data_IF_383881035853
#
_entry.id   IF_383881035853
#
_cell.length_a   1.000
_cell.length_b   1.000
_cell.length_c   1.000
_cell.angle_alpha   90.00
_cell.angle_beta   90.00
_cell.angle_gamma   90.00
#
_symmetry.space_group_name_H-M   'P 1'
#
loop_
_entity.id
_entity.type
_entity.pdbx_description
1 polymer ?
#
# COMPACT_ATOMS: atom_id res chain seq x y z
N UNK A 1 -23.78 -13.97 5.87
CA UNK A 1 -23.24 -13.53 5.59
C UNK A 1 -22.70 -13.39 5.03
N UNK A 2 -22.60 -13.13 5.06
CA UNK A 2 -22.24 -13.08 4.71
C UNK A 2 -21.42 -12.72 4.04
N UNK A 3 -21.41 -11.97 4.34
CA UNK A 3 -20.65 -11.58 3.79
C UNK A 3 -20.07 -11.71 3.03
N UNK A 4 -19.65 -12.13 3.96
CA UNK A 4 -19.07 -11.97 3.11
C UNK A 4 -19.18 -12.52 1.28
N UNK A 5 -20.05 -12.64 1.47
CA UNK A 5 -20.14 -12.93 0.28
C UNK A 5 -19.87 -11.93 -0.90
N UNK A 6 -19.46 -12.61 -1.93
CA UNK A 6 -18.94 -11.84 -2.70
C UNK A 6 -17.88 -10.65 -2.38
N UNK A 7 -18.28 -10.51 -1.46
CA UNK A 7 -16.98 -9.09 -1.41
C UNK A 7 -16.10 -9.26 -0.80
N UNK A 8 -15.08 -8.83 -1.51
CA UNK A 8 -13.74 -8.88 -0.70
C UNK A 8 -13.46 -8.23 0.81
N UNK A 9 -13.20 -9.59 1.66
CA UNK A 9 -12.33 -9.25 2.67
C UNK A 9 -11.64 -7.31 2.78
N UNK A 10 -11.67 -6.84 3.64
CA UNK A 10 -10.82 -5.64 3.87
C UNK A 10 -9.31 -6.30 3.46
N UNK A 11 -9.09 -7.04 4.37
CA UNK A 11 -8.04 -7.60 4.67
C UNK A 11 -7.35 -8.16 3.21
N UNK A 12 -7.92 -8.55 2.39
CA UNK A 12 -7.80 -9.17 0.96
C UNK A 12 -6.93 -8.34 0.08
N UNK A 13 -5.97 -8.37 -0.05
CA UNK A 13 -5.46 -7.19 -0.89
C UNK A 13 -4.45 -8.27 -2.49
N UNK A 14 -4.59 -7.10 -3.27
CA UNK A 14 -3.99 -7.56 -4.78
C UNK A 14 -2.72 -7.24 -5.07
N UNK A 15 -1.60 -7.69 -5.30
CA UNK A 15 -0.41 -7.16 -5.70
C UNK A 15 -0.09 -7.66 -7.17
N UNK A 16 1.08 -6.82 -8.17
CA UNK A 16 1.31 -7.46 -9.16
C UNK A 16 2.65 -8.13 -8.70
N UNK A 17 2.90 -9.21 -9.94
CA UNK A 17 3.90 -10.09 -9.67
C UNK A 17 5.31 -9.17 -9.64
N UNK A 18 5.29 -8.40 -10.46
CA UNK A 18 6.86 -7.00 -10.33
C UNK A 18 6.79 -6.72 -9.25
N UNK A 19 5.83 -5.83 -8.48
CA UNK A 19 5.98 -5.06 -7.29
C UNK A 19 6.05 -6.34 -6.31
N UNK A 20 5.48 -7.33 -6.20
CA UNK A 20 5.23 -8.81 -4.72
C UNK A 20 6.45 -8.97 -5.18
N UNK A 21 7.64 -9.15 -6.34
CA UNK A 21 8.54 -9.81 -6.04
C UNK A 21 9.69 -8.70 -5.66
N UNK A 22 9.61 -7.42 -6.01
CA UNK A 22 10.98 -6.40 -5.56
C UNK A 22 10.19 -6.27 -4.48
N UNK A 23 9.00 -6.10 -3.59
CA UNK A 23 8.78 -5.67 -2.26
C UNK A 23 9.16 -6.99 -1.42
N UNK A 24 8.94 -8.29 -1.92
CA UNK A 24 9.81 -9.43 -1.37
C UNK A 24 11.18 -9.32 -0.94
N UNK A 25 11.96 -8.63 -2.22
CA UNK A 25 13.19 -8.66 -2.36
C UNK A 25 14.00 -7.73 -0.99
N UNK A 26 13.03 -6.49 -1.09
CA UNK A 26 13.38 -5.24 0.03
C UNK A 26 12.95 -5.36 1.09
N UNK A 27 12.06 -6.84 1.74
CA UNK A 27 11.70 -6.85 3.26
C UNK A 27 12.96 -7.98 3.60
N UNK A 28 13.58 -8.69 2.69
CA UNK A 28 14.27 -9.74 2.91
C UNK A 28 15.94 -9.02 3.29
N UNK A 29 16.32 -7.71 2.41
CA UNK A 29 17.12 -7.12 2.92
C UNK A 29 17.37 -6.56 3.94
N UNK A 30 15.74 -6.58 4.37
CA UNK A 30 16.12 -5.84 5.87
C UNK A 30 15.90 -6.69 7.22
N UNK A 31 16.06 -7.96 6.99
CA UNK A 31 15.60 -8.37 7.95
C UNK A 31 16.64 -8.61 9.29
N UNK A 32 18.16 -8.18 8.82
CA UNK A 32 18.93 -7.60 9.74
C UNK A 32 19.18 -6.51 10.54
N UNK A 33 18.30 -5.40 9.58
CA UNK A 33 18.08 -4.01 10.56
C UNK A 33 17.47 -3.57 10.83
N UNK A 34 16.07 -4.01 10.11
CA UNK A 34 14.38 -3.22 10.78
C UNK A 34 13.78 -4.72 10.66
N UNK A 35 14.04 -5.76 11.54
CA UNK A 35 13.23 -7.18 11.31
C UNK A 35 11.82 -6.80 11.43
N UNK A 36 11.40 -5.78 12.74
CA UNK A 36 9.77 -5.94 12.67
C UNK A 36 9.00 -5.05 11.23
N UNK A 37 10.02 -4.16 10.90
CA UNK A 37 9.32 -3.27 9.26
C UNK A 37 9.32 -4.94 8.59
N UNK A 38 10.44 -5.31 8.58
CA UNK A 38 10.62 -6.44 7.47
C UNK A 38 8.98 -7.59 7.74
N UNK A 39 9.37 -7.60 8.83
CA UNK A 39 8.65 -8.85 9.09
C UNK A 39 6.65 -8.75 8.48
N UNK A 40 5.99 -6.96 8.79
CA UNK A 40 5.02 -6.61 8.21
C UNK A 40 5.26 -6.73 7.21
N UNK A 41 6.23 -6.35 6.32
CA UNK A 41 6.34 -6.58 4.50
C UNK A 41 5.88 -7.37 4.05
N UNK A 42 6.45 -8.45 4.72
CA UNK A 42 6.80 -9.92 4.16
C UNK A 42 5.15 -10.81 4.46
N UNK A 43 4.71 -10.01 5.75
CA UNK A 43 3.26 -10.98 6.20
C UNK A 43 2.32 -10.19 5.42
N UNK A 44 1.93 -9.48 4.82
CA UNK A 44 1.67 -8.65 3.57
C UNK A 44 1.56 -9.16 2.45
N UNK A 45 3.36 -9.68 1.58
CA UNK A 45 3.08 -10.28 0.66
C UNK A 45 2.79 -11.95 0.78
N UNK A 46 2.89 -12.47 2.01
CA UNK A 46 2.42 -14.05 1.92
C UNK A 46 1.02 -13.80 1.83
N UNK A 47 0.51 -13.05 2.16
CA UNK A 47 -1.35 -13.11 2.47
C UNK A 47 -1.71 -12.18 1.32
N UNK A 48 -0.80 -11.75 -0.48
CA UNK A 48 -1.28 -11.14 -1.11
C UNK A 48 -1.40 -11.66 -2.06
N UNK A 49 -2.77 -11.88 -3.31
CA UNK A 49 -3.13 -12.46 -4.17
C UNK A 49 -1.82 -11.63 -5.48
N UNK A 50 -1.48 -12.12 -6.04
CA UNK A 50 -0.68 -12.15 -7.55
C UNK A 50 -1.23 -12.00 -8.33
N UNK A 51 -1.13 -10.57 -9.15
CA UNK A 51 -1.30 -11.18 -10.40
C UNK A 51 -0.64 -10.38 -11.03
N UNK A 52 -0.56 -10.94 -12.55
CA UNK A 52 -0.04 -10.26 -13.60
C UNK A 52 -0.08 -8.46 -13.60
N UNK A 53 1.12 -7.87 -13.91
CA UNK A 53 0.90 -6.25 -13.36
C UNK A 53 0.42 -5.62 -14.79
N UNK A 54 0.06 -6.48 -16.04
CA UNK A 54 -1.08 -6.25 -17.40
C UNK A 54 -2.35 -5.95 -16.76
N UNK A 55 -2.60 -6.91 -16.21
CA UNK A 55 -3.85 -6.92 -15.52
C UNK A 55 -4.44 -6.16 -14.13
N UNK A 56 -3.35 -6.01 -13.52
CA UNK A 56 -3.57 -5.06 -12.04
C UNK A 56 -4.77 -3.91 -12.52
N UNK A 57 -5.96 -4.03 -11.65
CA UNK A 57 -7.36 -3.69 -11.92
C UNK A 57 -7.12 -1.90 -11.45
N UNK A 58 -7.14 -0.85 -11.64
CA UNK A 58 -6.64 0.66 -12.29
C UNK A 58 -6.98 1.10 -10.94
N UNK A 59 -7.62 0.78 -9.85
CA UNK A 59 -8.25 0.82 -8.30
C UNK A 59 -7.45 0.63 -7.07
N UNK A 60 -6.50 -0.05 -7.93
CA UNK A 60 -5.76 -0.89 -6.59
C UNK A 60 -4.46 -0.30 -6.55
N UNK A 61 -4.05 0.15 -5.00
CA UNK A 61 -2.78 0.58 -4.60
C UNK A 61 -1.78 -0.01 -5.31
N UNK A 62 -0.86 0.42 -6.03
CA UNK A 62 0.53 -0.13 -6.40
C UNK A 62 1.28 0.68 -6.28
N UNK A 63 2.54 0.23 -6.55
CA UNK A 63 3.84 1.34 -6.03
C UNK A 63 4.22 2.34 -7.13
N UNK A 64 4.13 3.44 -6.61
CA UNK A 64 3.65 4.83 -7.61
C UNK A 64 2.27 5.59 -7.99
N UNK A 65 1.63 4.26 -7.34
CA UNK A 65 -0.22 5.18 -7.34
C UNK A 65 0.22 6.32 -6.60
N UNK A 66 -0.99 7.56 -7.42
CA UNK A 66 -1.42 8.61 -6.03
C UNK A 66 -2.47 8.22 -5.39
N UNK A 67 -2.76 7.91 -4.23
CA UNK A 67 -3.77 7.80 -3.35
C UNK A 67 -4.16 8.65 -2.53
N UNK A 68 -5.35 9.02 -2.92
CA UNK A 68 -6.33 10.23 -1.93
C UNK A 68 -7.02 9.24 -0.60
N UNK A 69 -6.92 9.52 0.11
CA UNK A 69 -7.07 8.96 1.67
C UNK A 69 -8.05 9.78 2.52
N UNK A 70 -9.32 9.08 2.87
CA UNK A 70 -9.73 9.99 3.72
C UNK A 70 -9.64 9.43 5.25
N UNK A 71 -9.12 10.09 5.97
CA UNK A 71 -9.01 9.88 7.59
C UNK A 71 -10.57 9.82 7.73
N UNK A 72 -10.52 9.50 9.60
CA UNK A 72 -12.01 9.26 10.31
C UNK A 72 -12.49 10.52 10.77
N UNK A 73 -11.84 11.62 10.32
CA UNK A 73 -12.86 12.85 10.28
C UNK A 73 -13.09 14.16 9.26
N UNK A 74 -13.19 12.94 8.33
CA UNK A 74 -13.58 13.22 7.22
C UNK A 74 -12.36 14.15 6.38
N UNK A 75 -11.00 14.69 6.79
CA UNK A 75 -10.13 15.08 6.07
C UNK A 75 -9.65 14.14 5.09
N UNK A 76 -9.42 14.35 3.83
CA UNK A 76 -8.55 13.90 2.46
C UNK A 76 -7.10 14.59 2.45
N UNK A 77 -6.15 13.49 2.09
CA UNK A 77 -5.25 13.47 1.46
C UNK A 77 -4.89 12.86 0.72
N UNK A 78 -4.14 13.02 -0.22
CA UNK A 78 -3.64 12.12 -1.36
C UNK A 78 -2.21 11.90 -1.16
N UNK A 79 -1.42 11.23 -1.44
CA UNK A 79 0.36 10.60 -1.41
C UNK A 79 0.37 10.06 -2.07
N UNK A 80 1.46 9.78 -2.50
CA UNK A 80 2.41 9.37 -3.95
C UNK A 80 3.24 8.07 -2.45
N UNK A 81 2.66 6.72 -3.09
CA UNK A 81 3.44 5.53 -1.98
C UNK A 81 4.49 5.11 -3.08
N UNK A 82 5.81 5.33 -2.37
CA UNK A 82 6.86 5.03 -3.39
C UNK A 82 7.91 4.00 -2.17
N UNK A 83 9.41 3.94 -3.00
CA UNK A 83 10.22 2.59 -2.46
C UNK A 83 10.68 3.69 -1.59
N UNK A 84 11.90 2.96 -0.72
CA UNK A 84 12.24 4.47 0.29
C UNK A 84 13.05 5.41 -0.26
N UNK A 85 13.90 5.08 -1.14
CA UNK A 85 14.91 5.80 -1.90
C UNK A 85 14.33 7.24 -2.36
N UNK A 86 13.29 7.14 -2.12
CA UNK A 86 11.82 8.05 -3.12
C UNK A 86 10.96 8.92 -2.28
N UNK A 87 10.87 8.44 -0.78
CA UNK A 87 10.23 8.83 0.43
C UNK A 87 10.73 10.77 0.58
N UNK A 88 9.58 11.21 0.46
CA UNK A 88 10.17 12.74 0.82
C UNK A 88 8.63 13.57 1.46
N UNK A 89 8.71 13.16 2.29
CA UNK A 89 7.62 13.96 3.45
C UNK A 89 6.78 14.89 3.17
N UNK A 90 7.60 16.00 2.48
CA UNK A 90 7.45 16.74 2.42
C UNK A 90 6.30 17.53 0.78
N UNK A 91 6.84 16.00 -0.12
CA UNK A 91 6.30 16.64 -1.75
C UNK A 91 5.40 14.88 -0.91
N UNK A 92 4.62 14.56 0.17
CA UNK A 92 3.51 13.54 0.07
C UNK A 92 3.93 12.26 -0.37
N UNK A 93 5.37 12.43 -0.54
CA UNK A 93 5.63 11.35 -0.96
C UNK A 93 6.20 10.06 0.22
N UNK A 94 5.54 8.76 0.32
CA UNK A 94 5.18 8.05 1.58
C UNK A 94 6.20 6.53 1.34
N UNK A 95 7.20 6.42 2.02
CA UNK A 95 7.75 4.87 1.38
C UNK A 95 6.51 3.49 2.13
N UNK A 96 6.60 3.08 1.62
CA UNK A 96 5.78 1.49 1.45
C UNK A 96 6.05 0.84 2.95
N UNK A 97 7.81 1.17 3.47
CA UNK A 97 8.12 0.78 4.81
C UNK A 97 7.67 1.43 5.65
N UNK A 98 6.84 2.55 5.68
CA UNK A 98 6.56 3.10 7.14
C UNK A 98 4.84 2.23 7.33
N UNK A 99 4.03 2.52 8.24
CA UNK A 99 2.82 1.41 8.89
C UNK A 99 2.08 1.49 8.15
N UNK A 100 1.98 3.16 7.63
CA UNK A 100 0.37 3.67 6.71
C UNK A 100 0.76 3.11 5.36
N UNK A 101 2.19 2.82 4.75
CA UNK A 101 2.11 2.50 3.47
C UNK A 101 2.19 0.59 2.84
N UNK A 102 2.43 0.20 4.16
CA UNK A 102 2.74 -1.31 4.22
C UNK A 102 0.85 -1.23 4.25
N UNK A 103 0.10 -1.22 4.92
CA UNK A 103 -1.48 -1.05 5.18
C UNK A 103 -2.33 -0.85 3.79
N UNK A 104 -1.38 0.25 3.38
CA UNK A 104 -2.02 0.16 1.48
C UNK A 104 -1.92 -0.31 0.69
N UNK A 105 -0.50 -0.85 0.57
CA UNK A 105 -0.27 -1.88 -0.65
C UNK A 105 -1.33 -2.56 -0.95
N UNK A 106 -1.14 -2.82 -2.25
CA UNK A 106 -2.72 -3.57 -2.86
C UNK A 106 -4.22 -3.14 -2.01
N UNK A 107 -4.40 -2.31 -1.93
CA UNK A 107 -5.91 -2.21 -0.64
C UNK A 107 -6.25 -1.85 -2.18
N UNK A 108 -8.11 -1.72 -2.50
CA UNK A 108 -8.66 -0.97 -3.77
C UNK A 108 -9.49 0.06 -2.94
N UNK A 109 -10.22 0.82 -3.55
CA UNK A 109 -11.04 1.80 -3.59
C UNK A 109 -11.75 1.67 -2.74
N UNK A 110 -12.51 2.25 -1.90
CA UNK A 110 -13.34 1.49 -0.83
C UNK A 110 -12.95 1.25 0.13
N UNK A 111 -11.75 -0.01 0.04
CA UNK A 111 -11.83 -0.23 1.20
C UNK A 111 -10.81 0.67 2.90
N UNK A 112 -10.97 0.47 3.46
CA UNK A 112 -10.58 0.84 4.59
C UNK A 112 -9.53 -0.26 5.13
N UNK A 113 -8.17 0.69 5.49
CA UNK A 113 -7.04 -0.21 6.01
C UNK A 113 -6.74 0.35 7.35
N UNK A 114 -6.16 0.03 8.43
CA UNK A 114 -5.43 0.49 9.80
C UNK A 114 -4.21 -0.31 10.05
N UNK A 115 -3.76 0.38 10.97
CA UNK A 115 -2.32 0.78 11.21
C UNK A 115 -2.16 1.16 12.92
N UNK A 116 -1.11 0.23 13.51
CA UNK A 116 -0.89 0.85 14.45
C UNK A 116 0.56 1.55 14.15
N UNK A 117 0.33 2.90 15.13
CA UNK A 117 1.56 3.72 15.03
C UNK A 117 2.47 3.44 15.80
N UNK A 118 4.10 4.18 15.33
CA UNK A 118 4.73 3.79 16.83
C UNK A 118 4.30 4.25 18.15
N UNK A 119 3.80 5.12 18.17
CA UNK A 119 3.53 5.17 19.57
C UNK A 119 1.99 4.32 20.03
N UNK A 120 1.61 2.93 19.40
CA UNK A 120 0.93 2.67 19.95
C UNK A 120 -0.74 3.23 19.29
N UNK A 121 -1.46 3.74 18.26
CA UNK A 121 -2.28 4.52 18.18
C UNK A 121 -3.01 3.69 16.96
N UNK A 122 -4.28 3.56 17.35
CA UNK A 122 -4.64 2.78 16.35
C UNK A 122 -4.80 3.92 14.86
N UNK A 123 -5.06 3.81 13.31
CA UNK A 123 -4.91 4.36 12.78
C UNK A 123 -5.56 3.93 11.72
N UNK A 124 -6.72 4.54 11.01
CA UNK A 124 -7.65 4.05 10.04
C UNK A 124 -7.62 5.38 8.97
N UNK A 125 -7.54 4.39 7.90
CA UNK A 125 -8.12 5.20 6.40
C UNK A 125 -8.88 4.83 5.72
N UNK A 126 -9.91 5.92 4.92
CA UNK A 126 -10.42 4.90 3.46
C UNK A 126 -10.16 4.98 2.61
N UNK A 127 -9.81 4.11 1.03
CA UNK A 127 -9.28 4.83 -0.04
C UNK A 127 -9.73 5.00 -0.82
N UNK A 128 -9.89 6.30 -1.36
CA UNK A 128 -10.89 7.06 -2.00
C UNK A 128 -10.78 7.34 -2.92
N UNK A 129 -9.62 7.12 -3.58
CA UNK A 129 -9.33 6.92 -5.43
C UNK A 129 -7.93 6.82 -5.58
N UNK A 130 -7.44 6.02 -6.07
CA UNK A 130 -6.56 5.70 -6.88
C UNK A 130 -6.20 5.77 -8.24
N UNK A 131 -5.00 6.75 -8.17
CA UNK A 131 -4.67 7.23 -9.62
C UNK A 131 -3.26 6.91 -10.07
N UNK A 132 -2.63 6.38 -11.31
CA UNK A 132 -1.13 6.48 -11.35
C UNK A 132 -0.71 7.67 -12.26
N UNK A 133 0.24 8.34 -11.77
CA UNK A 133 0.62 9.54 -12.65
C UNK A 133 0.60 9.19 -14.00
N UNK A 134 0.57 10.12 -14.67
CA UNK A 134 0.12 10.06 -15.89
C UNK A 134 1.55 10.01 -17.05
N UNK A 135 2.54 10.46 -16.44
CA UNK A 135 3.46 10.81 -17.31
C UNK A 135 4.36 9.24 -17.08
N UNK A 136 3.98 8.26 -16.16
CA UNK A 136 4.71 7.70 -15.66
C UNK A 136 5.82 7.53 -16.61
N UNK A 137 6.15 7.64 -16.74
CA UNK A 137 7.34 7.58 -17.45
C UNK A 137 7.65 8.66 -18.03
N UNK A 138 7.28 8.31 -17.97
CA UNK A 138 7.80 9.67 -18.80
C UNK A 138 8.86 9.82 -18.39
N UNK A 139 9.19 9.97 -18.48
CA UNK A 139 9.94 10.36 -18.23
C UNK A 139 10.74 10.39 -18.69
N UNK A 140 10.89 10.62 -19.17
CA UNK A 140 11.82 11.04 -19.37
C UNK A 140 12.33 10.97 -19.27
#
# INVERSE_FOLDING_TARGET
>A
MQHAMGLRPSSQILISDTDHGRLTSLARALLDRAPETADELLWEMDRAVITDAAAMPADVVRMGSIVTVRAEGGETQSIMLVYPGEADIAENRISVLTPMGTALIGAATGQSVCWSSRGGRELSVTVEAVDMPASGPQRP
#
